data_IF_584924114484
#
_entry.id   IF_584924114484
#
_cell.length_a   1.000
_cell.length_b   1.000
_cell.length_c   1.000
_cell.angle_alpha   90.00
_cell.angle_beta   90.00
_cell.angle_gamma   90.00
#
_symmetry.space_group_name_H-M   'P 1'
#
loop_
_entity.id
_entity.type
_entity.pdbx_description
1 polymer ?
#
# COMPACT_ATOMS: atom_id res chain seq x y z
N UNK A 1 19.74 6.43 19.68
CA UNK A 1 19.44 5.02 19.10
C UNK A 1 19.74 4.13 20.23
N UNK A 2 18.68 4.23 21.79
CA UNK A 2 19.46 3.48 22.79
C UNK A 2 18.07 3.60 23.59
N UNK A 3 17.47 2.32 23.08
CA UNK A 3 15.96 2.06 23.81
C UNK A 3 16.34 0.59 24.23
N UNK A 4 16.73 -0.29 22.91
CA UNK A 4 16.49 -1.42 22.66
C UNK A 4 17.22 -2.87 23.44
N UNK A 5 18.51 -1.93 23.81
CA UNK A 5 19.42 -2.54 24.51
C UNK A 5 19.66 -3.45 25.97
N UNK A 6 18.86 -2.92 26.38
CA UNK A 6 18.74 -3.99 27.71
C UNK A 6 17.09 -5.03 27.80
N UNK A 7 16.98 -5.93 26.69
CA UNK A 7 16.15 -6.73 26.44
C UNK A 7 17.07 -8.56 26.68
N UNK A 8 17.00 -8.26 27.99
CA UNK A 8 18.19 -9.58 28.20
C UNK A 8 17.85 -11.22 28.19
N UNK A 9 18.29 -11.98 27.66
CA UNK A 9 18.75 -12.56 26.65
C UNK A 9 18.15 -14.17 27.40
N UNK A 10 17.09 -14.58 26.76
CA UNK A 10 17.26 -16.42 27.22
C UNK A 10 16.11 -16.73 26.17
N UNK A 11 14.45 -16.32 25.89
CA UNK A 11 13.96 -16.51 25.35
C UNK A 11 13.49 -15.76 24.15
N UNK A 12 13.70 -14.61 23.59
CA UNK A 12 13.09 -13.34 23.05
C UNK A 12 13.66 -12.95 22.09
N UNK A 13 14.12 -13.81 21.09
CA UNK A 13 14.63 -13.59 19.91
C UNK A 13 13.57 -13.57 18.86
N UNK A 14 12.44 -14.55 19.08
CA UNK A 14 11.34 -14.01 18.31
C UNK A 14 10.64 -13.08 18.33
N UNK A 15 10.51 -12.41 20.01
CA UNK A 15 9.76 -11.50 20.34
C UNK A 15 10.68 -10.09 19.72
N UNK A 16 12.16 -9.99 19.52
CA UNK A 16 13.06 -8.89 19.25
C UNK A 16 12.69 -8.96 17.81
N UNK A 17 12.36 -10.45 16.77
CA UNK A 17 12.02 -10.23 14.96
C UNK A 17 10.65 -9.78 15.29
N UNK A 18 9.85 -9.68 15.76
CA UNK A 18 8.37 -9.24 15.80
C UNK A 18 8.59 -7.66 15.96
N UNK A 19 9.10 -7.39 16.79
CA UNK A 19 9.41 -5.51 17.21
C UNK A 19 9.84 -4.96 16.28
N UNK A 20 10.56 -5.48 15.79
CA UNK A 20 11.89 -5.25 14.59
C UNK A 20 10.62 -5.16 13.92
N UNK A 21 10.30 -6.07 13.42
CA UNK A 21 9.04 -6.35 12.09
C UNK A 21 8.24 -4.92 11.84
N UNK A 22 7.56 -4.83 13.31
CA UNK A 22 6.29 -3.74 13.54
C UNK A 22 7.05 -2.42 13.86
N UNK A 23 8.43 -2.14 14.07
CA UNK A 23 8.75 -0.96 13.86
C UNK A 23 9.26 -0.59 12.19
N UNK A 24 9.71 -1.06 11.41
CA UNK A 24 10.02 -1.23 10.06
C UNK A 24 8.73 -1.06 9.59
N UNK A 25 7.30 -1.86 9.75
CA UNK A 25 6.04 -1.66 9.25
C UNK A 25 5.64 -0.57 9.00
N UNK A 26 5.95 0.57 10.88
CA UNK A 26 5.27 1.94 11.37
C UNK A 26 6.16 2.67 10.24
N UNK A 27 7.33 2.71 10.39
CA UNK A 27 8.44 3.09 9.76
C UNK A 27 7.55 3.44 8.10
N UNK A 28 7.52 2.32 7.60
CA UNK A 28 7.36 2.28 6.31
C UNK A 28 5.16 3.12 5.98
N UNK A 29 4.77 2.92 6.79
CA UNK A 29 3.44 3.69 6.77
C UNK A 29 3.82 4.85 7.29
N UNK A 30 4.55 5.09 7.90
CA UNK A 30 5.39 7.13 8.17
C UNK A 30 5.84 7.55 6.45
N UNK A 31 6.48 7.18 5.47
CA UNK A 31 6.95 7.03 4.86
C UNK A 31 5.59 6.93 3.82
N UNK A 32 4.87 6.30 3.73
CA UNK A 32 3.31 6.39 2.79
C UNK A 32 2.78 7.41 2.96
N UNK A 33 2.63 7.43 4.11
CA UNK A 33 1.69 8.59 4.59
C UNK A 33 2.47 10.21 4.11
N UNK A 34 3.78 10.66 4.14
CA UNK A 34 4.58 10.84 3.59
C UNK A 34 4.07 11.58 1.89
N UNK A 35 4.34 10.44 1.45
CA UNK A 35 4.38 10.35 -0.16
C UNK A 35 2.45 10.58 -0.74
N UNK A 36 1.34 10.15 0.33
CA UNK A 36 0.75 10.52 0.27
C UNK A 36 0.18 12.03 -0.20
N UNK A 37 0.58 12.65 0.45
CA UNK A 37 0.36 14.14 1.04
C UNK A 37 1.22 14.51 -0.36
N UNK A 38 2.29 14.61 -0.91
CA UNK A 38 2.95 15.44 -2.24
C UNK A 38 2.07 14.69 -3.29
N UNK A 39 1.49 13.63 -3.40
CA UNK A 39 0.59 12.94 -4.60
C UNK A 39 -0.66 13.92 -4.64
N UNK A 40 -1.40 13.70 -3.49
CA UNK A 40 -2.29 14.64 -3.02
C UNK A 40 -2.83 15.89 -3.31
N UNK A 41 -1.83 16.64 -3.17
CA UNK A 41 -1.07 18.27 -3.69
C UNK A 41 -1.27 18.31 -5.06
N UNK A 42 -0.88 17.22 -5.70
CA UNK A 42 -0.98 17.06 -7.21
C UNK A 42 -1.24 16.95 -7.72
N UNK A 43 -2.41 16.02 -7.34
CA UNK A 43 -3.78 15.17 -7.71
C UNK A 43 -4.74 16.30 -7.76
N UNK A 44 -4.89 17.15 -6.77
CA UNK A 44 -5.99 18.39 -6.45
C UNK A 44 -5.36 19.48 -7.41
N UNK A 45 -4.16 19.39 -8.14
CA UNK A 45 -3.56 20.82 -9.14
C UNK A 45 -4.24 20.47 -10.14
N UNK A 46 -3.95 19.32 -10.90
CA UNK A 46 -3.98 19.12 -11.70
C UNK A 46 -5.55 18.18 -12.38
N UNK A 47 -6.13 18.04 -11.38
CA UNK A 47 -7.46 17.46 -11.82
C UNK A 47 -9.14 18.71 -11.99
N UNK A 48 -8.19 19.92 -11.24
CA UNK A 48 -8.81 20.79 -11.54
C UNK A 48 -8.71 21.86 -12.26
N UNK A 49 -7.84 21.64 -13.32
CA UNK A 49 -7.81 21.85 -14.50
C UNK A 49 -8.00 20.93 -16.15
N UNK A 50 -8.55 20.95 -16.33
CA UNK A 50 -9.71 19.85 -17.54
C UNK A 50 -8.58 19.87 -18.85
N UNK A 51 -8.27 21.38 -19.14
CA UNK A 51 -6.91 22.17 -20.42
C UNK A 51 -5.81 21.46 -19.68
N UNK A 52 -5.76 21.24 -18.89
CA UNK A 52 -3.79 20.25 -18.58
C UNK A 52 -3.69 19.16 -19.47
N UNK A 53 -3.01 18.99 -19.94
CA UNK A 53 -2.27 18.29 -21.10
C UNK A 53 -2.06 16.88 -20.16
N UNK A 54 -1.84 16.57 -18.80
CA UNK A 54 -1.75 15.61 -18.26
C UNK A 54 -2.73 15.41 -16.79
N UNK A 55 -3.99 16.41 -17.38
CA UNK A 55 -5.36 15.72 -16.18
C UNK A 55 -5.92 14.39 -17.00
N UNK A 56 -5.81 13.95 -17.73
CA UNK A 56 -5.73 12.65 -18.18
C UNK A 56 -4.81 11.58 -17.50
N UNK A 57 -3.63 11.93 -17.31
CA UNK A 57 -2.83 10.84 -16.71
C UNK A 57 -2.87 10.95 -15.08
N UNK A 58 -3.58 12.22 -14.76
CA UNK A 58 -3.76 12.30 -12.91
C UNK A 58 -5.21 11.62 -13.04
N UNK A 59 -6.30 11.21 -14.10
CA UNK A 59 -7.02 10.88 -13.27
C UNK A 59 -7.32 9.27 -13.52
N UNK A 60 -6.27 8.93 -14.21
CA UNK A 60 -5.99 7.52 -14.34
C UNK A 60 -5.28 7.05 -13.27
N UNK A 61 -3.95 7.91 -12.51
CA UNK A 61 -3.05 7.86 -11.72
C UNK A 61 -4.53 7.88 -10.57
N UNK A 62 -5.09 8.90 -10.37
CA UNK A 62 -6.32 8.26 -9.27
C UNK A 62 -7.08 7.89 -9.28
N UNK A 63 -7.17 6.76 -10.53
CA UNK A 63 -8.62 5.92 -10.27
C UNK A 63 -7.39 4.57 -9.90
N UNK A 64 -6.35 4.82 -10.39
CA UNK A 64 -5.23 2.98 -9.56
C UNK A 64 -5.13 3.40 -8.50
N UNK A 65 -4.79 4.53 -7.67
CA UNK A 65 -4.96 4.18 -5.89
C UNK A 65 -6.04 4.14 -5.58
N UNK A 66 -7.32 4.49 -6.15
CA UNK A 66 -8.68 4.15 -5.38
C UNK A 66 -8.67 2.62 -5.69
N UNK A 67 -8.44 2.03 -6.89
CA UNK A 67 -8.04 0.55 -6.88
C UNK A 67 -7.34 -0.34 -6.19
N UNK A 68 -5.94 0.67 -5.45
CA UNK A 68 -5.19 -0.09 -4.79
C UNK A 68 -5.58 0.14 -3.27
N UNK A 69 -6.32 0.99 -2.98
CA UNK A 69 -6.88 1.20 -1.50
C UNK A 69 -8.47 0.41 -1.23
N UNK A 70 -9.23 -0.16 -2.28
CA UNK A 70 -10.19 -0.77 -2.41
C UNK A 70 -9.49 -2.58 -2.33
N UNK A 71 -8.76 -2.80 -3.23
CA UNK A 71 -7.83 -4.02 -2.83
C UNK A 71 -6.98 -4.26 -1.42
N UNK A 72 -6.80 -3.37 -1.03
CA UNK A 72 -6.08 -3.08 0.65
C UNK A 72 -6.85 -3.86 1.46
N UNK A 73 -8.74 -3.10 1.28
CA UNK A 73 -9.22 -3.17 2.18
C UNK A 73 -10.47 -4.35 2.00
N UNK A 74 -10.55 -4.63 0.77
CA UNK A 74 -11.43 -6.01 0.32
C UNK A 74 -10.60 -7.36 1.25
N UNK A 75 -9.03 -6.99 1.10
CA UNK A 75 -7.86 -8.01 2.47
C UNK A 75 -8.48 -8.00 3.23
N UNK A 76 -9.09 -7.18 4.52
CA UNK A 76 -8.88 -7.50 5.85
C UNK A 76 -10.85 -8.59 5.56
N UNK A 77 -11.16 -8.89 4.74
CA UNK A 77 -12.53 -9.81 4.75
C UNK A 77 -12.26 -11.20 3.96
N UNK A 78 -11.14 -11.54 3.72
CA UNK A 78 -10.77 -12.73 2.95
C UNK A 78 -10.28 -13.25 3.86
N UNK A 79 -10.18 -14.84 4.19
CA UNK A 79 -9.43 -15.85 5.27
C UNK A 79 -8.48 -15.41 5.01
N UNK A 80 -7.39 -14.90 6.01
CA UNK A 80 -5.80 -15.27 5.96
C UNK A 80 -5.21 -16.21 5.90
N UNK A 81 -4.00 -16.23 4.78
CA UNK A 81 -3.42 -17.86 4.71
C UNK A 81 -4.23 -18.66 3.99
N UNK A 82 -5.20 -18.44 3.49
CA UNK A 82 -5.76 -19.23 2.35
C UNK A 82 -5.65 -19.10 0.91
N UNK A 83 -5.68 -19.76 0.09
CA UNK A 83 -5.36 -19.92 -1.58
C UNK A 83 -5.78 -18.36 -1.62
N UNK A 84 -7.60 -18.06 -1.35
CA UNK A 84 -8.16 -16.78 -1.82
C UNK A 84 -7.28 -15.90 -1.49
N UNK A 85 -6.48 -15.69 -0.26
CA UNK A 85 -5.81 -14.88 0.30
C UNK A 85 -4.59 -14.46 -0.65
N UNK A 86 -3.56 -15.51 -0.57
CA UNK A 86 -2.75 -15.27 -2.02
C UNK A 86 -2.85 -14.84 -3.30
N UNK A 87 -4.05 -15.55 -4.33
CA UNK A 87 -4.72 -15.16 -5.14
C UNK A 87 -5.06 -13.60 -5.40
N UNK A 88 -5.61 -13.15 -4.05
CA UNK A 88 -5.93 -11.46 -4.25
C UNK A 88 -4.37 -10.73 -4.10
N UNK A 89 -3.81 -11.21 -3.27
CA UNK A 89 -2.17 -10.52 -3.09
C UNK A 89 -1.63 -10.40 -4.75
N UNK A 90 -1.24 -11.97 -4.88
CA UNK A 90 -0.77 -11.85 -6.21
C UNK A 90 -1.86 -10.91 -7.33
N UNK A 91 -2.88 -10.78 -7.56
CA UNK A 91 -4.00 -9.97 -8.59
C UNK A 91 -3.17 -8.64 -7.48
N UNK A 92 -3.49 -8.30 -6.42
CA UNK A 92 -2.67 -6.62 -5.96
C UNK A 92 -1.62 -6.32 -6.11
N UNK A 93 -0.27 -7.51 -6.33
CA UNK A 93 0.63 -7.09 -6.80
C UNK A 93 0.79 -6.86 -8.41
N UNK A 94 0.54 -7.39 -8.94
CA UNK A 94 -0.16 -7.09 -10.70
C UNK A 94 -1.21 -6.11 -10.50
N UNK A 95 -1.84 -5.52 -10.23
CA UNK A 95 -2.56 -4.42 -10.31
C UNK A 95 -1.25 -2.85 -10.31
N UNK A 96 -0.56 -3.07 -8.52
CA UNK A 96 0.38 -2.62 -8.60
C UNK A 96 1.91 -2.41 -9.66
N UNK A 97 1.81 -3.22 -10.37
CA UNK A 97 2.98 -3.37 -11.61
C UNK A 97 2.30 -2.40 -13.24
N UNK A 98 0.71 -2.25 -13.03
CA UNK A 98 0.25 -1.79 -14.24
C UNK A 98 1.01 -0.29 -14.40
N UNK A 99 1.31 0.30 -13.30
CA UNK A 99 1.90 1.81 -13.22
C UNK A 99 3.04 1.47 -14.06
N UNK A 100 3.74 0.52 -14.36
CA UNK A 100 4.97 0.55 -15.33
C UNK A 100 4.14 1.25 -17.10
N UNK A 101 2.98 0.86 -17.52
CA UNK A 101 1.85 0.70 -18.33
C UNK A 101 1.89 2.75 -18.59
N UNK A 102 1.40 2.89 -17.87
CA UNK A 102 1.63 4.51 -17.15
C UNK A 102 2.96 5.44 -18.10
N UNK A 103 3.92 4.78 -16.99
CA UNK A 103 5.05 5.08 -16.82
C UNK A 103 5.91 5.38 -18.76
N UNK A 104 4.70 4.15 -19.40
CA UNK A 104 5.42 4.16 -20.58
C UNK A 104 4.62 5.38 -21.78
N UNK A 105 3.54 5.48 -21.25
CA UNK A 105 2.44 6.51 -22.21
C UNK A 105 3.39 8.20 -21.65
N UNK A 106 3.46 8.20 -20.33
CA UNK A 106 4.40 9.78 -20.15
C UNK A 106 5.67 10.10 -20.63
N UNK A 107 6.35 8.69 -21.06
CA UNK A 107 7.48 9.11 -21.64
C UNK A 107 7.32 8.87 -23.21
N UNK A 108 6.47 8.13 -23.79
CA UNK A 108 5.17 8.56 -24.77
C UNK A 108 5.38 9.96 -25.07
N UNK A 109 4.91 10.46 -24.51
CA UNK A 109 4.05 11.87 -24.55
C UNK A 109 5.31 13.23 -24.50
N UNK A 110 6.13 12.69 -23.67
CA UNK A 110 7.37 13.42 -23.59
C UNK A 110 8.20 13.43 -25.22
N UNK A 111 8.28 12.53 -25.25
CA UNK A 111 8.75 12.28 -26.79
C UNK A 111 8.30 13.04 -27.98
N UNK A 112 7.12 13.44 -27.65
CA UNK A 112 6.13 13.90 -29.07
C UNK A 112 6.41 15.61 -28.89
N UNK A 113 6.53 15.90 -27.65
CA UNK A 113 6.54 17.26 -27.08
C UNK A 113 5.13 17.13 -26.56
N UNK A 114 4.09 16.64 -26.28
CA UNK A 114 3.02 16.98 -26.01
C UNK A 114 3.03 17.37 -24.28
N UNK A 115 4.23 17.00 -23.65
CA UNK A 115 4.12 17.71 -22.21
C UNK A 115 5.49 17.70 -22.29
N UNK A 116 6.18 19.06 -21.31
CA UNK A 116 7.01 19.38 -21.16
C UNK A 116 8.07 18.37 -19.95
N UNK A 117 9.11 18.60 -20.03
CA UNK A 117 10.33 17.83 -19.21
C UNK A 117 9.68 18.07 -17.24
N UNK A 118 9.31 19.33 -17.05
CA UNK A 118 8.48 19.39 -15.47
C UNK A 118 7.51 18.98 -15.31
N UNK A 119 6.42 18.77 -16.28
CA UNK A 119 5.38 18.40 -16.14
C UNK A 119 5.53 16.45 -16.35
N UNK A 120 6.61 15.92 -16.41
CA UNK A 120 6.87 14.73 -16.97
C UNK A 120 7.28 14.46 -15.45
N UNK A 121 8.57 15.15 -15.01
CA UNK A 121 9.29 14.69 -13.91
C UNK A 121 8.50 14.43 -12.48
N UNK A 122 7.24 15.74 -12.78
CA UNK A 122 6.36 15.50 -12.41
C UNK A 122 5.41 14.15 -11.94
N UNK A 123 5.08 14.18 -13.15
CA UNK A 123 4.07 12.68 -12.71
C UNK A 123 4.87 11.44 -12.54
N UNK A 124 6.08 11.27 -12.94
CA UNK A 124 7.30 10.11 -12.73
C UNK A 124 7.29 9.97 -11.41
N UNK A 125 7.42 11.14 -10.36
CA UNK A 125 7.83 11.40 -8.93
C UNK A 125 6.33 10.88 -8.50
N UNK A 126 5.36 10.83 -9.15
CA UNK A 126 4.07 10.44 -8.58
C UNK A 126 3.49 9.47 -8.65
N UNK A 127 3.55 8.82 -9.58
CA UNK A 127 4.02 7.45 -9.82
C UNK A 127 4.59 6.34 -9.42
N UNK A 128 5.78 6.61 -8.78
CA UNK A 128 6.79 6.22 -8.00
C UNK A 128 6.31 6.15 -6.60
N UNK A 129 5.72 7.63 -5.96
CA UNK A 129 4.78 7.33 -5.04
C UNK A 129 3.54 6.20 -4.41
N UNK A 130 2.76 6.46 -5.84
CA UNK A 130 1.74 5.79 -6.05
C UNK A 130 2.37 4.17 -6.03
N UNK A 131 3.47 3.53 -6.69
CA UNK A 131 4.25 2.26 -6.62
C UNK A 131 4.67 2.18 -5.31
N UNK A 132 5.50 2.95 -4.65
CA UNK A 132 5.70 2.88 -3.12
C UNK A 132 4.37 2.73 -1.87
N UNK A 133 2.92 2.92 -2.30
CA UNK A 133 2.51 3.29 -1.72
C UNK A 133 1.58 1.94 -2.03
N UNK A 134 1.52 1.35 -3.00
CA UNK A 134 0.77 -0.13 -3.09
C UNK A 134 1.55 -1.30 -2.73
N UNK A 135 3.30 -1.11 -3.11
CA UNK A 135 3.96 -2.19 -2.22
C UNK A 135 3.98 -2.12 -1.17
N UNK A 136 4.44 -1.44 -0.27
CA UNK A 136 4.23 -0.81 1.58
C UNK A 136 3.14 -1.48 1.75
N UNK A 137 1.70 -1.48 1.39
CA UNK A 137 0.67 -2.17 1.56
C UNK A 137 0.48 -3.47 1.45
N UNK A 138 1.51 -4.13 0.57
CA UNK A 138 1.43 -5.31 0.41
C UNK A 138 2.48 -6.13 1.30
N UNK A 139 3.18 -5.57 1.96
CA UNK A 139 3.71 -5.47 2.74
C UNK A 139 3.40 -5.60 4.08
N UNK A 140 2.21 -4.53 4.37
CA UNK A 140 1.74 -4.81 5.64
C UNK A 140 0.70 -6.11 5.62
N UNK A 141 0.13 -6.51 4.06
CA UNK A 141 -0.89 -7.38 4.17
C UNK A 141 -0.16 -8.99 4.71
N UNK A 142 1.32 -8.94 4.18
CA UNK A 142 2.32 -9.80 3.78
C UNK A 142 2.66 -9.88 5.74
N UNK A 143 3.20 -9.02 6.65
CA UNK A 143 3.67 -8.90 7.63
C UNK A 143 2.00 -8.91 9.11
N UNK A 144 1.21 -8.66 8.41
CA UNK A 144 0.29 -8.92 9.41
C UNK A 144 -1.48 -9.59 9.09
N UNK A 145 -0.55 -10.63 8.43
CA UNK A 145 -1.25 -11.71 8.03
C UNK A 145 -2.10 -12.88 9.19
N UNK A 146 -1.11 -12.86 10.25
CA UNK A 146 -1.62 -13.49 11.59
C UNK A 146 -2.72 -12.14 12.98
N UNK A 147 -2.31 -10.74 12.18
CA UNK A 147 -2.87 -10.20 13.04
C UNK A 147 -4.74 -9.76 12.02
N UNK A 148 -4.52 -10.05 11.30
CA UNK A 148 -5.52 -9.85 10.19
C UNK A 148 -6.49 -11.56 10.63
N UNK A 149 -5.98 -12.21 10.33
CA UNK A 149 -6.33 -13.81 11.03
C UNK A 149 -7.24 -13.48 12.41
N UNK A 150 -6.34 -13.18 13.04
CA UNK A 150 -7.04 -12.95 14.63
C UNK A 150 -8.09 -11.88 14.68
N UNK A 151 -8.81 -11.02 13.96
CA UNK A 151 -10.05 -10.31 13.95
C UNK A 151 -10.96 -10.30 12.88
N UNK A 152 -10.76 -12.11 12.70
CA UNK A 152 -11.96 -12.66 11.78
C UNK A 152 -12.44 -13.53 12.27
N UNK A 153 -11.96 -13.47 13.48
CA UNK A 153 -12.65 -15.30 14.31
C UNK A 153 -14.13 -14.17 15.15
N UNK A 154 -14.98 -15.16 14.49
CA UNK A 154 -16.63 -14.44 15.30
C UNK A 154 -16.29 -14.54 17.32
N UNK A 155 -16.79 -13.86 17.85
CA UNK A 155 -16.41 -13.79 19.74
C UNK A 155 -17.16 -15.56 19.67
N UNK A 156 -16.52 -16.54 20.16
CA UNK A 156 -16.30 -17.18 20.87
C UNK A 156 -18.04 -16.94 22.16
N UNK A 157 -19.16 -17.34 21.38
CA UNK A 157 -20.28 -17.20 22.59
C UNK A 157 -20.40 -18.58 23.44
N UNK A 158 -20.03 -18.09 24.51
CA UNK A 158 -19.80 -19.17 25.58
C UNK A 158 -21.01 -20.39 25.54
N UNK A 159 -20.46 -21.19 25.35
CA UNK A 159 -21.17 -22.88 25.29
C UNK A 159 -21.44 -22.74 26.92
N UNK A 160 -22.68 -22.31 27.31
CA UNK A 160 -23.52 -22.78 28.93
C UNK A 160 -23.10 -24.29 29.33
N UNK A 161 -22.19 -24.30 30.14
CA UNK A 161 -21.75 -25.80 30.43
C UNK A 161 -23.14 -26.00 31.33
N UNK A 162 -24.14 -26.88 30.47
CA UNK A 162 -25.26 -27.28 31.03
C UNK A 162 -24.81 -28.52 31.96
N UNK A 163 -24.54 -28.28 33.16
CA UNK A 163 -24.30 -29.25 34.15
C UNK A 163 -25.50 -30.30 34.19
N UNK A 164 -25.63 -31.62 34.09
CA UNK A 164 -26.35 -32.22 34.54
C UNK A 164 -25.39 -33.69 35.27
#
# INVERSE_FOLDING_TARGET
MDFTSKIDSDGNETCRQQLTTAHLAAFQMVEIVKESKHLQKNLQRFLQDAQSPVHQDYLALRQHLTDTLCRFHAAAHIPARSSEWQAHLDAFAAHTDTLDGLRGQILAKLRRDEIDGLLASSLMNDLNYAHRIGTGLLEVLHNAADAFAASAAPPEHGAARVVN
#
